data_IF_842584934188
#
_entry.id   IF_842584934188
#
_cell.length_a   1.000
_cell.length_b   1.000
_cell.length_c   1.000
_cell.angle_alpha   90.00
_cell.angle_beta   90.00
_cell.angle_gamma   90.00
#
_symmetry.space_group_name_H-M   'P 1'
#
loop_
_entity.id
_entity.type
_entity.pdbx_description
1 polymer ?
#
# COMPACT_ATOMS: atom_id res chain seq x y z
N UNK A 1 17.26 19.80 -8.47
CA UNK A 1 16.07 18.80 -8.87
C UNK A 1 15.23 17.82 -8.36
N UNK A 2 14.07 17.50 -7.69
CA UNK A 2 14.14 16.76 -6.82
C UNK A 2 13.46 15.14 -7.65
N UNK A 3 14.13 14.46 -7.92
CA UNK A 3 14.07 13.35 -7.56
C UNK A 3 13.35 12.57 -6.33
N UNK A 4 11.71 12.39 -7.11
CA UNK A 4 11.19 11.48 -5.97
C UNK A 4 9.63 11.12 -5.98
N UNK A 5 8.88 11.93 -6.73
CA UNK A 5 7.63 11.52 -6.49
C UNK A 5 7.17 9.99 -7.32
N UNK A 6 7.86 10.21 -8.59
CA UNK A 6 7.36 8.94 -9.20
C UNK A 6 8.20 7.38 -9.10
N UNK A 7 9.24 8.07 -8.83
CA UNK A 7 9.79 6.21 -8.64
C UNK A 7 9.40 6.25 -7.37
N UNK A 8 8.71 6.85 -6.34
CA UNK A 8 8.28 6.51 -4.95
C UNK A 8 6.81 5.92 -5.76
N UNK A 9 5.85 6.32 -6.13
CA UNK A 9 4.87 5.72 -6.89
C UNK A 9 4.60 4.73 -7.60
N UNK A 10 5.93 4.46 -8.51
CA UNK A 10 6.30 3.08 -9.19
C UNK A 10 6.85 1.45 -8.34
N UNK A 11 7.39 2.56 -7.09
CA UNK A 11 8.15 1.16 -6.13
C UNK A 11 6.91 0.94 -4.85
N UNK A 12 5.80 1.87 -4.59
CA UNK A 12 4.88 1.84 -3.78
C UNK A 12 3.55 0.58 -4.56
N UNK A 13 3.72 1.01 -6.11
CA UNK A 13 2.97 0.02 -6.95
C UNK A 13 3.41 -1.31 -6.92
N UNK A 14 5.07 -1.28 -6.75
CA UNK A 14 5.49 -2.81 -7.17
C UNK A 14 5.15 -3.27 -5.63
N UNK A 15 5.16 -2.68 -4.97
CA UNK A 15 5.37 -3.12 -3.30
C UNK A 15 3.50 -3.63 -3.49
N UNK A 16 3.22 -3.18 -3.74
CA UNK A 16 1.32 -3.65 -3.76
C UNK A 16 1.35 -4.48 -4.89
N UNK A 17 1.82 -4.98 -5.61
CA UNK A 17 1.28 -5.62 -6.82
C UNK A 17 1.90 -6.90 -5.99
N UNK A 18 3.44 -6.88 -5.13
CA UNK A 18 3.56 -8.08 -4.50
C UNK A 18 3.10 -8.64 -3.50
N UNK A 19 2.10 -7.64 -2.68
CA UNK A 19 1.60 -7.83 -1.65
C UNK A 19 0.33 -8.76 -2.07
N UNK A 20 -0.61 -7.71 -3.32
CA UNK A 20 -1.90 -8.89 -3.99
C UNK A 20 -1.78 -9.77 -4.47
N UNK A 21 0.03 -10.36 -4.43
CA UNK A 21 -0.17 -11.51 -5.13
C UNK A 21 0.55 -12.55 -4.17
N UNK A 22 0.95 -12.27 -2.85
CA UNK A 22 1.09 -12.88 -1.79
C UNK A 22 2.66 -13.09 -2.09
N UNK A 23 3.27 -12.31 -2.75
CA UNK A 23 4.70 -12.80 -3.04
C UNK A 23 5.85 -12.17 -1.75
N UNK A 24 5.47 -13.02 -0.57
CA UNK A 24 6.26 -12.56 0.67
C UNK A 24 7.46 -11.44 -0.01
N UNK A 25 8.59 -12.79 -0.14
CA UNK A 25 9.97 -12.19 -0.82
C UNK A 25 9.76 -11.11 -1.46
N UNK A 26 9.18 -10.91 -2.43
CA UNK A 26 9.52 -9.47 -3.39
C UNK A 26 8.87 -8.69 -2.56
N UNK A 27 7.82 -8.58 -1.68
CA UNK A 27 6.90 -7.76 -0.80
C UNK A 27 7.92 -7.06 -0.13
N UNK A 28 9.03 -7.75 0.48
CA UNK A 28 9.90 -7.69 1.87
C UNK A 28 11.03 -6.55 1.17
N UNK A 29 12.01 -7.55 -0.06
CA UNK A 29 12.64 -6.71 -0.80
C UNK A 29 12.67 -5.60 -1.46
N UNK A 30 11.08 -5.10 -2.05
CA UNK A 30 10.31 -4.09 -2.01
C UNK A 30 10.48 -3.41 -1.27
N UNK A 31 10.04 -3.40 -0.62
CA UNK A 31 9.51 -2.73 1.36
C UNK A 31 11.17 -1.95 1.43
N UNK A 32 12.00 -2.97 1.05
CA UNK A 32 13.92 -2.64 2.32
C UNK A 32 14.49 -1.91 1.20
N UNK A 33 13.96 -1.93 -0.39
CA UNK A 33 14.70 -1.08 -1.42
C UNK A 33 13.91 0.36 -0.93
N UNK A 34 12.75 0.71 -0.53
CA UNK A 34 12.37 1.75 -0.38
C UNK A 34 12.30 2.92 0.77
N UNK A 35 12.58 1.48 1.78
CA UNK A 35 13.39 2.35 2.95
C UNK A 35 14.57 2.95 3.20
N UNK A 36 15.84 2.17 2.03
CA UNK A 36 17.01 2.68 2.09
C UNK A 36 17.22 3.75 1.20
N UNK A 37 16.33 3.75 0.54
CA UNK A 37 15.93 4.93 -0.79
C UNK A 37 16.21 6.22 -0.28
N UNK A 38 17.48 7.32 -0.53
CA UNK A 38 17.31 8.78 -0.35
C UNK A 38 16.11 8.97 -0.26
N UNK A 39 15.66 9.97 0.83
CA UNK A 39 14.94 10.84 0.14
C UNK A 39 12.78 10.33 0.47
N UNK A 40 12.97 9.07 0.63
CA UNK A 40 11.97 8.38 0.62
C UNK A 40 11.61 8.61 2.61
N UNK A 41 10.74 8.60 2.99
CA UNK A 41 10.25 9.14 4.69
C UNK A 41 9.50 7.52 4.44
N UNK A 42 9.42 7.00 5.83
CA UNK A 42 8.90 6.05 6.27
C UNK A 42 6.97 6.45 6.13
N UNK A 43 7.09 7.45 6.74
CA UNK A 43 5.47 8.29 6.56
C UNK A 43 5.10 8.71 5.07
N UNK A 44 6.12 8.63 4.28
CA UNK A 44 5.75 8.93 2.44
C UNK A 44 5.28 7.43 2.08
N UNK A 45 5.83 6.73 2.54
CA UNK A 45 5.39 5.10 1.92
C UNK A 45 4.39 4.58 2.52
N UNK A 46 3.56 5.38 3.87
CA UNK A 46 2.48 4.90 4.57
C UNK A 46 1.57 5.53 3.88
N UNK A 47 1.79 6.78 3.80
CA UNK A 47 0.81 7.77 2.79
C UNK A 47 0.45 7.33 1.45
N UNK A 48 1.16 6.47 0.54
CA UNK A 48 1.00 6.19 -0.59
C UNK A 48 0.67 4.83 -0.55
N UNK A 49 0.42 4.24 0.49
CA UNK A 49 -0.59 3.20 0.58
C UNK A 49 -1.83 3.02 1.00
N UNK A 50 -1.98 3.85 2.17
CA UNK A 50 -3.09 4.63 2.09
C UNK A 50 -3.77 5.08 1.19
N UNK A 51 -3.06 6.38 -0.02
CA UNK A 51 -4.12 6.79 -0.80
C UNK A 51 -4.16 5.58 -1.70
N UNK A 52 -3.21 4.58 -2.11
CA UNK A 52 -3.82 3.25 -3.20
C UNK A 52 -4.94 2.68 -2.77
N UNK A 53 -4.94 2.36 -1.50
CA UNK A 53 -5.68 1.43 -0.61
C UNK A 53 -7.20 1.88 -0.87
N UNK A 54 -7.39 3.42 -0.52
CA UNK A 54 -8.30 4.24 -0.55
C UNK A 54 -9.09 4.40 -2.00
N UNK A 55 -7.90 4.36 -3.05
CA UNK A 55 -8.93 4.31 -4.13
C UNK A 55 -9.41 2.69 -4.78
N UNK A 56 -8.38 1.47 -4.30
CA UNK A 56 -9.07 0.24 -4.10
C UNK A 56 -10.26 -0.18 -3.33
N UNK A 57 -10.48 0.48 -2.05
CA UNK A 57 -11.90 0.38 -1.45
C UNK A 57 -13.05 1.20 -2.33
N UNK A 58 -12.51 2.25 -2.90
CA UNK A 58 -13.21 3.08 -3.55
C UNK A 58 -14.42 1.94 -4.96
N UNK A 59 -13.10 1.23 -5.39
CA UNK A 59 -13.75 0.58 -6.25
C UNK A 59 -14.05 -1.03 -6.18
N UNK A 60 -13.86 -1.10 -4.85
CA UNK A 60 -14.44 -2.50 -4.53
C UNK A 60 -16.08 -2.44 -4.32
N UNK A 61 -15.77 -0.87 -3.56
CA UNK A 61 -17.38 -0.68 -3.24
C UNK A 61 -18.30 -0.01 -4.59
N UNK A 62 -17.83 0.16 -5.65
CA UNK A 62 -18.48 0.39 -6.37
C UNK A 62 -17.79 -0.52 -7.60
N UNK A 63 -18.09 -1.66 -7.67
CA UNK A 63 -17.83 -2.30 -8.91
C UNK A 63 -17.84 -2.35 -10.10
N UNK A 64 -18.84 -2.07 -10.75
CA UNK A 64 -19.98 -0.96 -11.69
C UNK A 64 -19.83 0.00 -12.22
N UNK A 65 -18.87 1.14 -11.53
CA UNK A 65 -18.82 2.29 -11.62
C UNK A 65 -17.34 3.06 -11.22
N UNK A 66 -16.77 3.08 -12.57
CA UNK A 66 -15.74 3.86 -12.98
C UNK A 66 -15.92 5.10 -11.97
N UNK A 67 -15.09 5.44 -10.75
CA UNK A 67 -14.78 7.02 -10.72
C UNK A 67 -14.50 8.01 -11.35
N UNK A 68 -14.60 9.60 -11.48
CA UNK A 68 -14.33 10.25 -12.66
C UNK A 68 -13.11 10.43 -12.54
N UNK A 69 -12.28 10.64 -11.44
CA UNK A 69 -11.32 11.45 -11.18
C UNK A 69 -10.23 9.73 -11.74
N UNK A 70 -10.54 8.88 -11.25
CA UNK A 70 -9.35 7.59 -11.95
C UNK A 70 -9.45 6.88 -13.39
N UNK A 71 -7.86 6.94 -13.88
CA UNK A 71 -8.30 6.84 -15.21
C UNK A 71 -8.58 5.42 -15.61
N UNK A 72 -8.62 5.03 -16.60
CA UNK A 72 -9.39 3.53 -17.16
C UNK A 72 -8.54 2.67 -16.95
N UNK A 73 -7.21 3.05 -17.24
CA UNK A 73 -6.08 1.69 -16.92
C UNK A 73 -6.22 1.67 -15.85
N UNK A 74 -5.74 2.59 -14.68
CA UNK A 74 -5.71 2.30 -13.41
C UNK A 74 -7.18 1.65 -12.63
N UNK A 75 -8.01 2.25 -13.02
CA UNK A 75 -9.86 1.68 -12.64
C UNK A 75 -9.45 0.05 -13.18
N UNK A 76 -8.76 -0.70 -14.08
CA UNK A 76 -9.14 -1.73 -14.55
C UNK A 76 -8.18 -2.76 -13.72
N UNK A 77 -6.62 -2.06 -13.22
CA UNK A 77 -5.94 -2.96 -12.40
C UNK A 77 -6.62 -2.67 -11.08
N UNK A 78 -7.07 -1.55 -10.47
CA UNK A 78 -7.89 -1.64 -9.37
C UNK A 78 -8.46 -2.68 -8.93
N UNK A 79 -9.74 -2.88 -9.97
CA UNK A 79 -11.16 -3.66 -10.71
C UNK A 79 -10.35 -5.14 -10.69
N UNK A 80 -9.04 -5.45 -10.83
CA UNK A 80 -8.59 -7.06 -10.72
C UNK A 80 -8.16 -7.10 -9.44
N UNK A 81 -7.66 -6.24 -8.56
CA UNK A 81 -7.35 -5.94 -7.41
C UNK A 81 -8.28 -6.43 -6.32
N UNK A 82 -9.38 -5.69 -6.22
CA UNK A 82 -10.53 -6.15 -5.73
C UNK A 82 -10.88 -7.17 -5.51
N UNK A 83 -10.93 -7.94 -5.96
CA UNK A 83 -11.18 -9.59 -6.33
C UNK A 83 -10.64 -10.14 -5.20
N UNK A 84 -9.83 -9.86 -4.50
CA UNK A 84 -8.78 -10.98 -3.18
C UNK A 84 -9.66 -9.99 -2.19
N UNK A 85 -10.28 -8.57 -2.16
CA UNK A 85 -10.51 -7.83 -1.22
C UNK A 85 -12.06 -8.61 -0.65
N UNK A 86 -12.09 -9.43 0.80
CA UNK A 86 -12.79 -10.08 0.98
C UNK A 86 -13.57 -9.22 2.62
N UNK A 87 -14.61 -10.06 3.07
CA UNK A 87 -15.05 -9.96 4.56
C UNK A 87 -14.38 -8.65 5.07
N UNK A 88 -13.64 -8.44 6.09
CA UNK A 88 -13.22 -7.20 7.03
C UNK A 88 -11.81 -6.94 6.34
N UNK A 89 -11.28 -7.06 5.21
CA UNK A 89 -10.08 -6.77 4.33
C UNK A 89 -9.63 -5.21 4.71
N UNK A 90 -10.32 -4.01 4.12
CA UNK A 90 -10.53 -3.28 4.32
C UNK A 90 -10.13 -2.20 5.68
N UNK A 91 -11.04 -2.98 6.43
CA UNK A 91 -11.02 -2.41 8.26
C UNK A 91 -9.54 -2.78 8.40
N UNK A 92 -9.09 -4.29 8.47
CA UNK A 92 -7.83 -4.57 8.98
C UNK A 92 -6.55 -3.78 8.02
N UNK A 93 -6.59 -3.53 6.72
CA UNK A 93 -6.05 -2.56 5.82
C UNK A 93 -5.26 -1.39 6.75
N UNK A 94 -6.82 -1.02 6.58
CA UNK A 94 -6.88 0.39 7.44
C UNK A 94 -6.44 0.99 8.84
N UNK A 95 -6.89 -0.16 9.52
CA UNK A 95 -6.46 -0.34 10.74
C UNK A 95 -4.94 -0.78 11.24
N UNK A 96 -4.39 -1.16 10.53
CA UNK A 96 -3.21 -1.20 10.42
C UNK A 96 -2.22 -0.11 9.97
N UNK A 97 -2.85 0.16 8.91
CA UNK A 97 -1.88 1.54 8.51
C UNK A 97 -1.81 2.47 9.38
N UNK A 98 -3.10 3.08 9.88
CA UNK A 98 -3.20 3.85 10.84
C UNK A 98 -2.34 3.44 12.43
N UNK A 99 -2.21 2.74 12.79
CA UNK A 99 -1.57 1.98 13.96
C UNK A 99 -0.13 2.39 13.37
N UNK A 100 0.53 1.54 11.98
CA UNK A 100 1.96 2.24 11.70
C UNK A 100 2.17 3.75 11.43
N UNK A 101 0.96 4.24 11.30
CA UNK A 101 1.40 5.73 11.42
C UNK A 101 1.51 6.45 12.57
N UNK A 102 0.64 6.21 13.71
CA UNK A 102 0.77 6.55 15.18
C UNK A 102 2.34 6.05 15.33
N UNK A 103 2.58 5.05 15.18
CA UNK A 103 3.62 4.08 16.14
C UNK A 103 4.97 4.83 15.41
N UNK A 104 5.00 5.26 14.09
CA UNK A 104 6.40 5.79 13.32
C UNK A 104 6.35 7.27 13.95
N UNK A 105 5.09 7.85 14.08
CA UNK A 105 5.52 9.77 14.82
C UNK A 105 6.23 9.49 16.33
N UNK A 106 5.65 7.96 16.82
CA UNK A 106 6.10 8.13 18.24
C UNK A 106 7.67 6.97 18.26
N UNK A 107 8.11 6.54 17.55
CA UNK A 107 9.27 5.59 17.13
C UNK A 107 10.34 5.96 16.76
N UNK A 108 11.48 4.92 17.32
CA UNK A 108 12.98 5.89 16.77
C UNK A 108 13.32 4.09 15.62
N UNK A 109 12.67 3.23 15.57
CA UNK A 109 12.84 2.37 14.88
C UNK A 109 11.33 1.85 13.56
N UNK A 110 11.74 3.20 12.70
CA UNK A 110 10.96 3.01 11.95
C UNK A 110 10.82 1.82 10.79
N UNK A 111 11.90 1.27 10.67
CA UNK A 111 12.05 -0.31 9.55
C UNK A 111 10.91 -1.15 10.07
N UNK A 112 11.26 -1.30 11.51
CA UNK A 112 10.21 -2.57 12.21
C UNK A 112 8.93 -2.24 12.17
N UNK A 113 8.48 -1.25 12.09
CA UNK A 113 6.89 -0.35 12.06
C UNK A 113 6.55 -0.73 10.92
N UNK A 114 7.91 -0.72 9.58
CA UNK A 114 6.70 -0.64 8.07
C UNK A 114 7.20 -2.32 7.76
N UNK A 115 7.83 -3.21 8.28
CA UNK A 115 7.99 -4.77 8.27
C UNK A 115 7.04 -5.15 8.87
N UNK A 116 6.15 -4.68 10.33
CA UNK A 116 5.84 -5.32 10.50
C UNK A 116 3.99 -5.04 10.37
N UNK A 117 3.74 -3.53 9.76
CA UNK A 117 2.80 -3.18 9.23
C UNK A 117 2.99 -4.20 7.76
N UNK A 118 3.68 -4.68 7.00
CA UNK A 118 3.79 -5.57 5.61
C UNK A 118 3.32 -7.02 6.18
N UNK A 119 3.67 -7.60 7.24
CA UNK A 119 3.19 -8.73 7.65
C UNK A 119 1.41 -8.50 7.94
N UNK A 120 0.93 -7.67 8.81
CA UNK A 120 -0.21 -7.30 8.72
C UNK A 120 -1.43 -7.33 7.11
N UNK A 121 -0.93 -6.91 6.33
CA UNK A 121 -1.09 -6.26 4.74
C UNK A 121 -1.25 -7.78 4.14
N UNK A 122 -0.06 -8.85 4.39
CA UNK A 122 -0.02 -10.06 3.95
C UNK A 122 -0.77 -11.14 4.18
N UNK A 123 -1.33 -10.71 5.53
CA UNK A 123 -2.51 -11.56 6.45
C UNK A 123 -3.57 -11.08 5.99
N UNK A 124 -3.60 -9.96 6.05
CA UNK A 124 -5.23 -9.21 5.55
C UNK A 124 -5.99 -10.08 4.28
N UNK A 125 -5.37 -9.92 3.53
CA UNK A 125 -5.57 -11.15 2.12
C UNK A 125 -6.35 -12.41 2.61
N UNK A 126 -5.56 -13.00 3.89
CA UNK A 126 -6.34 -14.22 4.20
C UNK A 126 -7.63 -14.65 4.59
#
# INVERSE_FOLDING_TARGET
ASMSSKTLEYSVFELIDAIMSRDRDRAFNVLRNLFVSKGVSSLSIIGALVWHYGQLYRVWETPHMRPKDIHQRRFNELSKQSRYCKGDFFFKVFKALYEAEVTIKSSAREEVVLETLLVRLLESLG
#
